data_IF_671413324765
#
_entry.id   IF_671413324765
#
_cell.length_a   1.000
_cell.length_b   1.000
_cell.length_c   1.000
_cell.angle_alpha   90.00
_cell.angle_beta   90.00
_cell.angle_gamma   90.00
#
_symmetry.space_group_name_H-M   'P 1'
#
loop_
_entity.id
_entity.type
_entity.pdbx_description
1 polymer ?
#
# COMPACT_ATOMS: atom_id res chain seq x y z
N UNK A 1 -3.31 -12.67 -3.42
CA UNK A 1 -1.86 -12.61 -3.72
C UNK A 1 -0.83 -12.32 -2.56
N UNK A 2 0.46 -12.92 -2.04
CA UNK A 2 1.23 -13.27 -1.24
C UNK A 2 1.83 -11.66 -1.04
N UNK A 3 2.46 -11.10 -2.44
CA UNK A 3 2.92 -10.17 -2.52
C UNK A 3 1.66 -8.56 -2.34
N UNK A 4 0.76 -8.39 -2.82
CA UNK A 4 -0.28 -7.69 -2.82
C UNK A 4 -0.68 -7.08 -0.73
N UNK A 5 -0.82 -8.21 -0.36
CA UNK A 5 -0.96 -8.24 0.80
C UNK A 5 0.41 -7.57 1.58
N UNK A 6 1.70 -8.33 1.27
CA UNK A 6 2.76 -8.01 2.21
C UNK A 6 3.25 -6.39 1.64
N UNK A 7 2.71 -5.81 0.70
CA UNK A 7 3.51 -4.29 -0.19
C UNK A 7 2.20 -3.76 0.34
N UNK A 8 0.77 -3.95 0.73
CA UNK A 8 0.12 -2.95 1.34
C UNK A 8 -0.14 -2.85 2.79
N UNK A 9 0.28 -3.84 3.34
CA UNK A 9 0.98 -3.90 4.88
C UNK A 9 1.91 -2.78 4.89
N UNK A 10 3.16 -2.82 4.15
CA UNK A 10 4.55 -2.21 4.54
C UNK A 10 3.89 -0.54 4.69
N UNK A 11 3.16 -0.75 3.15
CA UNK A 11 2.50 0.87 3.41
C UNK A 11 1.96 1.41 4.43
N UNK A 12 0.95 0.73 4.78
CA UNK A 12 -0.04 1.18 6.18
C UNK A 12 0.88 1.27 7.31
N UNK A 13 2.33 0.39 7.42
CA UNK A 13 2.98 0.83 8.29
C UNK A 13 4.16 1.82 8.54
N UNK A 14 4.43 2.25 6.70
CA UNK A 14 4.64 3.28 7.00
C UNK A 14 4.05 4.75 6.87
N UNK A 15 2.90 4.85 6.47
CA UNK A 15 1.78 5.55 7.16
C UNK A 15 1.79 5.92 8.53
N UNK A 16 2.08 4.58 9.16
CA UNK A 16 1.76 4.56 10.75
C UNK A 16 3.33 5.57 11.37
N UNK A 17 4.18 5.35 10.52
CA UNK A 17 5.28 5.65 11.14
C UNK A 17 6.17 4.87 11.59
N UNK A 18 5.84 3.55 11.64
CA UNK A 18 6.03 1.87 12.35
C UNK A 18 7.03 1.72 11.39
N UNK A 19 7.64 1.93 10.41
CA UNK A 19 8.87 1.75 9.38
C UNK A 19 9.38 3.25 8.67
N UNK A 20 10.20 3.40 8.18
CA UNK A 20 10.98 4.35 7.09
C UNK A 20 10.07 3.88 5.45
N UNK A 21 10.01 4.47 5.40
CA UNK A 21 9.79 4.49 3.89
C UNK A 21 10.86 4.36 2.92
N UNK A 22 11.93 3.50 2.67
CA UNK A 22 13.71 3.24 2.29
C UNK A 22 12.45 1.44 2.37
N UNK A 23 12.01 1.18 3.15
CA UNK A 23 11.77 -0.09 3.37
C UNK A 23 10.73 -0.67 2.02
N UNK A 24 9.76 0.33 1.78
CA UNK A 24 9.06 -0.18 0.20
C UNK A 24 9.75 -0.34 -0.80
N UNK A 25 11.45 0.52 -1.33
CA UNK A 25 12.05 0.76 -2.79
C UNK A 25 12.18 -0.58 -2.91
N UNK A 26 12.07 -1.92 -2.30
CA UNK A 26 12.27 -3.46 -3.07
C UNK A 26 11.13 -3.71 -3.07
N UNK A 27 9.55 -3.38 -3.40
CA UNK A 27 8.51 -3.56 -3.17
C UNK A 27 7.45 -2.31 -4.20
N UNK A 28 8.21 -1.26 -4.42
CA UNK A 28 6.93 -0.17 -5.11
C UNK A 28 8.25 0.48 -5.94
N UNK A 29 7.26 1.01 -6.76
CA UNK A 29 8.23 2.29 -7.70
C UNK A 29 8.38 3.23 -7.28
N UNK A 30 9.66 3.69 -7.94
CA UNK A 30 9.84 5.30 -7.06
C UNK A 30 9.07 6.25 -6.98
N UNK A 31 8.03 6.45 -7.86
CA UNK A 31 6.63 7.17 -7.88
C UNK A 31 5.75 6.66 -6.62
N UNK A 32 5.87 5.33 -6.52
CA UNK A 32 4.60 5.55 -5.71
C UNK A 32 5.63 5.49 -4.16
N UNK A 33 6.90 5.45 -4.22
CA UNK A 33 7.37 5.44 -2.89
C UNK A 33 7.44 6.72 -2.46
N UNK A 34 7.54 7.78 -3.33
CA UNK A 34 7.78 9.37 -2.94
C UNK A 34 6.24 9.95 -2.66
N UNK A 35 5.16 9.54 -3.55
CA UNK A 35 3.80 9.41 -2.96
C UNK A 35 3.59 8.67 -1.67
N UNK A 36 3.83 7.84 -1.00
CA UNK A 36 4.00 6.96 0.28
C UNK A 36 4.52 8.01 1.52
N UNK A 37 5.94 8.85 1.45
CA UNK A 37 6.67 9.67 1.63
C UNK A 37 6.00 10.61 1.72
N UNK A 38 4.84 11.41 0.99
CA UNK A 38 4.49 12.35 1.24
C UNK A 38 3.08 12.17 1.69
N UNK A 39 2.49 11.13 1.58
CA UNK A 39 1.28 11.31 2.45
C UNK A 39 1.69 10.78 4.01
N UNK A 40 3.05 10.13 4.44
CA UNK A 40 3.36 9.45 5.98
C UNK A 40 3.66 11.41 6.74
N UNK A 41 4.11 12.55 5.55
CA UNK A 41 4.63 13.15 6.72
C UNK A 41 3.33 14.28 6.72
N UNK A 42 2.11 13.88 6.05
CA UNK A 42 0.75 14.53 6.35
C UNK A 42 -0.36 13.42 7.10
N UNK A 43 0.05 12.23 7.20
CA UNK A 43 -0.76 11.89 7.85
C UNK A 43 -0.85 12.24 9.50
N UNK A 44 -0.39 12.58 9.88
CA UNK A 44 0.04 13.21 11.35
C UNK A 44 -1.28 12.97 12.40
N UNK A 45 -2.64 14.04 11.33
CA UNK A 45 -3.87 13.60 12.24
C UNK A 45 -4.62 12.24 11.91
N UNK A 46 -4.37 11.33 10.66
CA UNK A 46 -4.79 10.14 10.45
C UNK A 46 -4.71 9.22 11.50
N UNK A 47 -2.91 9.08 11.64
CA UNK A 47 -2.57 8.74 12.79
C UNK A 47 -3.25 8.81 14.43
N UNK A 48 -3.94 9.42 14.68
CA UNK A 48 -4.62 9.29 15.91
C UNK A 48 -5.52 8.76 16.25
N UNK A 49 -6.07 8.00 15.01
CA UNK A 49 -7.28 7.23 14.84
C UNK A 49 -6.48 6.25 14.91
N UNK A 50 -5.20 5.53 15.59
CA UNK A 50 -4.94 4.19 15.82
C UNK A 50 -4.14 3.48 14.60
N UNK A 51 -3.89 2.31 14.66
CA UNK A 51 -2.78 1.53 13.65
C UNK A 51 -3.56 1.56 12.03
N UNK A 52 -3.36 1.21 11.25
CA UNK A 52 -4.01 0.66 10.03
C UNK A 52 -3.97 -1.24 10.23
N UNK A 53 -5.09 -1.45 10.18
CA UNK A 53 -4.77 -2.94 10.03
C UNK A 53 -5.85 -3.47 8.77
N UNK A 54 -4.76 -4.16 7.95
CA UNK A 54 -5.33 -4.29 6.50
C UNK A 54 -6.12 -5.68 6.66
N UNK A 55 -7.53 -5.41 6.50
CA UNK A 55 -8.72 -6.71 7.14
C UNK A 55 -8.96 -7.89 5.08
N UNK A 56 -8.56 -6.56 4.33
CA UNK A 56 -8.84 -7.44 3.00
C UNK A 56 -8.51 -6.60 1.96
N UNK A 57 -7.52 -7.75 0.90
CA UNK A 57 -7.24 -7.75 0.13
C UNK A 57 -7.35 -9.31 -1.07
N UNK A 58 -8.16 -7.75 -2.57
CA UNK A 58 -8.24 -9.21 -3.45
C UNK A 58 -7.56 -8.56 -4.95
N UNK A 59 -7.15 -9.50 -5.73
CA UNK A 59 -6.33 -8.85 -6.94
C UNK A 59 -6.84 -9.51 -7.96
N UNK A 60 -7.00 -9.10 -8.73
CA UNK A 60 -7.85 -9.93 -10.32
C UNK A 60 -6.22 -8.75 -11.16
N UNK A 61 -5.95 -9.73 -11.96
CA UNK A 61 -5.21 -9.97 -13.10
C UNK A 61 -5.82 -9.28 -14.48
N UNK A 62 -5.03 -8.24 -15.15
CA UNK A 62 -6.05 -7.28 -16.01
C UNK A 62 -4.84 -7.60 -17.06
N UNK A 63 -3.61 -7.37 -17.17
CA UNK A 63 -2.86 -7.84 -18.26
C UNK A 63 -1.89 -9.22 -17.58
N UNK A 64 -0.73 -9.56 -18.91
CA UNK A 64 0.61 -10.48 -18.56
C UNK A 64 1.43 -9.31 -17.97
N UNK A 65 1.84 -10.14 -16.75
CA UNK A 65 2.23 -9.46 -16.11
C UNK A 65 1.55 -7.81 -15.20
N UNK A 66 0.60 -8.08 -15.08
CA UNK A 66 -0.39 -6.83 -14.04
C UNK A 66 -1.55 -7.03 -13.81
N UNK A 67 -1.45 -6.95 -12.55
CA UNK A 67 -2.72 -6.72 -11.95
C UNK A 67 -3.08 -5.94 -10.98
N UNK A 68 -4.86 -5.33 -10.64
CA UNK A 68 -4.88 -4.33 -10.09
C UNK A 68 -5.66 -4.64 -8.79
N UNK A 69 -5.44 -4.74 -7.29
CA UNK A 69 -5.19 -4.78 -6.09
C UNK A 69 -6.51 -4.14 -5.51
N UNK A 70 -7.28 -4.23 -4.87
CA UNK A 70 -8.43 -3.48 -3.96
C UNK A 70 -8.63 -4.33 -2.65
N UNK A 71 -9.27 -3.47 -1.57
CA UNK A 71 -9.26 -4.00 0.06
C UNK A 71 -9.79 -2.77 0.44
N UNK A 72 -9.59 -2.85 1.89
CA UNK A 72 -10.07 -2.41 2.77
C UNK A 72 -8.74 -2.76 3.83
N UNK A 73 -8.93 -1.50 4.71
CA UNK A 73 -8.13 -1.46 6.28
C UNK A 73 -8.95 -0.87 7.50
N UNK A 74 -8.82 -0.95 8.26
CA UNK A 74 -9.25 -0.18 9.30
C UNK A 74 -8.33 0.66 9.74
N UNK A 75 -8.91 1.90 10.60
CA UNK A 75 -8.19 2.74 11.40
C UNK A 75 -9.02 2.65 12.81
N UNK A 76 -9.10 2.65 13.62
CA UNK A 76 -9.91 2.95 15.00
C UNK A 76 -11.18 2.36 14.71
N UNK A 77 -12.41 3.15 14.55
CA UNK A 77 -13.41 2.40 14.81
C UNK A 77 -14.10 2.80 13.26
N UNK A 78 -13.32 3.00 12.35
CA UNK A 78 -13.41 3.27 10.70
C UNK A 78 -12.95 2.06 9.78
N UNK A 79 -13.78 2.07 8.50
CA UNK A 79 -13.14 1.00 7.45
C UNK A 79 -12.95 2.37 6.59
N UNK A 80 -11.65 2.20 5.76
CA UNK A 80 -11.16 3.05 4.78
C UNK A 80 -10.97 2.00 3.82
N UNK A 81 -10.93 2.61 2.38
CA UNK A 81 -10.55 1.63 1.02
C UNK A 81 -8.89 1.92 1.11
N UNK A 82 -8.59 1.03 -0.34
CA UNK A 82 -7.37 0.96 -0.87
C UNK A 82 -7.36 0.33 -1.94
N UNK A 83 -6.94 0.76 -3.18
CA UNK A 83 -6.54 0.79 -4.56
C UNK A 83 -5.62 0.62 -4.44
N UNK A 84 -5.11 -0.36 -5.96
CA UNK A 84 -3.67 -0.08 -5.90
C UNK A 84 -3.23 -0.95 -7.36
N UNK A 85 -2.50 -0.78 -8.45
CA UNK A 85 -1.66 -1.62 -9.25
C UNK A 85 -0.38 -2.52 -9.07
N UNK A 86 -0.31 -3.45 -9.03
CA UNK A 86 1.06 -4.37 -9.23
C UNK A 86 1.53 -4.33 -10.61
N UNK A 87 2.77 -4.82 -10.87
CA UNK A 87 3.10 -4.54 -11.97
C UNK A 87 4.52 -5.68 -11.87
N UNK A 88 4.53 -6.66 -12.94
CA UNK A 88 6.03 -7.69 -13.39
C UNK A 88 6.77 -7.33 -13.77
N UNK A 89 7.94 -6.52 -13.14
CA UNK A 89 9.46 -6.65 -13.83
C UNK A 89 10.39 -7.12 -13.93
N UNK A 90 10.70 -8.20 -14.95
CA UNK A 90 12.05 -9.09 -15.01
C UNK A 90 11.59 -9.46 -13.88
N UNK A 91 10.74 -10.81 -13.59
CA UNK A 91 9.80 -11.80 -12.47
C UNK A 91 9.62 -11.24 -11.52
N UNK A 92 10.16 -9.41 -10.54
CA UNK A 92 9.78 -9.56 -9.96
C UNK A 92 8.49 -8.15 -9.42
N UNK A 93 7.52 -8.64 -8.67
CA UNK A 93 6.64 -7.64 -9.03
C UNK A 93 6.42 -6.70 -8.30
N UNK A 94 6.03 -5.79 -8.32
CA UNK A 94 6.12 -4.22 -7.28
C UNK A 94 4.92 -3.10 -7.63
N UNK A 95 5.05 -2.58 -6.68
CA UNK A 95 3.55 -1.37 -6.85
C UNK A 95 3.78 -0.17 -7.24
N UNK A 96 3.10 -0.38 -8.53
CA UNK A 96 3.04 0.74 -9.69
C UNK A 96 2.07 1.74 -9.31
N UNK A 97 1.22 1.81 -8.44
CA UNK A 97 -0.02 2.76 -8.60
C UNK A 97 -1.07 2.65 -7.00
N UNK A 98 -1.09 3.52 -6.26
CA UNK A 98 -1.40 3.51 -4.62
C UNK A 98 -2.72 4.29 -4.81
N UNK A 99 -4.14 3.92 -4.19
CA UNK A 99 -4.81 4.75 -3.82
C UNK A 99 -5.28 4.41 -2.35
N UNK A 100 -5.41 5.43 -0.88
CA UNK A 100 -5.97 5.40 -0.46
C UNK A 100 -7.60 6.33 -0.07
N UNK A 101 -8.21 6.30 0.52
CA UNK A 101 -9.08 7.06 1.32
C UNK A 101 -9.86 6.49 2.15
#
# INVERSE_FOLDING_TARGET
>A
MRFAERSLRLVLEVLDGRRPAAHLRPLAEPTVVAAVETLARTAAAERRLGPALLVSVRATTVAAGSAEVFGGYDRGNRRFAVAARIVARRGDWRLAALRLR
#
